data_IF_294927628308
#
_entry.id   IF_294927628308
#
_cell.length_a   1.000
_cell.length_b   1.000
_cell.length_c   1.000
_cell.angle_alpha   90.00
_cell.angle_beta   90.00
_cell.angle_gamma   90.00
#
_symmetry.space_group_name_H-M   'P 1'
#
loop_
_entity.id
_entity.type
_entity.pdbx_description
1 polymer ?
#
# COMPACT_ATOMS: atom_id res chain seq x y z
N UNK A 1 21.05 17.27 -16.25
CA UNK A 1 20.32 16.63 -15.94
C UNK A 1 19.59 15.58 -16.60
N UNK A 2 19.82 14.16 -15.29
CA UNK A 2 19.70 12.99 -15.41
C UNK A 2 17.74 12.84 -15.24
N UNK A 3 16.78 12.72 -15.76
CA UNK A 3 15.78 13.02 -15.57
C UNK A 3 15.01 11.30 -14.78
N UNK A 4 15.51 10.71 -14.93
CA UNK A 4 15.74 9.01 -13.83
C UNK A 4 17.04 8.58 -14.09
N UNK A 5 16.98 8.23 -12.60
CA UNK A 5 17.87 6.56 -12.76
C UNK A 5 17.33 5.55 -13.50
N UNK A 6 17.98 4.72 -13.94
CA UNK A 6 17.59 3.75 -14.69
C UNK A 6 17.13 2.79 -13.89
N UNK A 7 16.45 2.08 -14.46
CA UNK A 7 15.34 1.20 -13.65
C UNK A 7 16.63 -0.07 -13.34
N UNK A 8 16.70 -0.37 -11.66
CA UNK A 8 17.06 -1.24 -11.30
C UNK A 8 16.10 -2.50 -11.21
N UNK A 9 16.75 -3.88 -10.99
CA UNK A 9 15.53 -4.96 -11.45
C UNK A 9 14.47 -4.97 -10.54
N UNK A 10 13.30 -5.79 -10.58
CA UNK A 10 12.71 -5.54 -9.96
C UNK A 10 12.74 -6.82 -8.24
N UNK A 11 12.76 -5.80 -7.43
CA UNK A 11 12.41 -7.04 -6.24
C UNK A 11 11.50 -7.14 -5.41
N UNK A 12 11.45 -8.82 -5.36
CA UNK A 12 10.27 -8.99 -4.48
C UNK A 12 10.38 -9.22 -2.74
N UNK A 13 11.97 -8.64 -2.43
CA UNK A 13 11.91 -8.20 -0.70
C UNK A 13 10.91 -6.93 -0.77
N UNK A 14 10.73 -6.41 -1.36
CA UNK A 14 9.94 -4.71 -1.17
C UNK A 14 8.22 -5.31 -1.97
N UNK A 15 8.08 -6.36 -2.28
CA UNK A 15 6.52 -6.59 -2.35
C UNK A 15 6.57 -6.99 -1.15
N UNK A 16 7.10 -8.15 -0.58
CA UNK A 16 6.99 -9.34 1.19
C UNK A 16 6.70 -7.89 1.50
N UNK A 17 7.97 -7.05 2.01
CA UNK A 17 8.02 -5.57 2.60
C UNK A 17 6.48 -4.88 3.01
N UNK A 18 5.98 -4.19 1.67
CA UNK A 18 5.07 -3.75 1.31
C UNK A 18 3.67 -4.43 2.10
N UNK A 19 3.97 -5.54 1.57
CA UNK A 19 2.16 -6.68 2.28
C UNK A 19 2.34 -6.34 3.63
N UNK A 20 3.09 -6.51 4.49
CA UNK A 20 3.06 -6.44 5.83
C UNK A 20 3.30 -5.29 6.55
N UNK A 21 3.95 -4.38 5.61
CA UNK A 21 3.60 -3.00 6.37
C UNK A 21 2.45 -3.23 5.86
N UNK A 22 1.81 -2.88 4.99
CA UNK A 22 0.40 -2.04 4.85
C UNK A 22 -0.98 -2.87 5.61
N UNK A 23 -0.80 -4.47 5.18
CA UNK A 23 -1.50 -4.96 6.13
C UNK A 23 -1.13 -5.45 7.85
N UNK A 24 -0.16 -5.40 7.99
CA UNK A 24 0.43 -5.05 9.41
C UNK A 24 -0.39 -3.68 10.25
N UNK A 25 -0.04 -2.51 9.73
CA UNK A 25 -0.79 -1.11 9.94
C UNK A 25 -2.33 -1.34 9.67
N UNK A 26 -3.07 -1.67 8.92
CA UNK A 26 -4.10 -2.15 8.71
C UNK A 26 -5.25 -3.27 9.56
N UNK A 27 -4.59 -3.94 10.12
CA UNK A 27 -4.73 -5.08 11.18
C UNK A 27 -4.89 -4.60 12.16
N UNK A 28 -3.13 -3.92 12.72
CA UNK A 28 -3.31 -3.37 14.00
C UNK A 28 -4.33 -2.26 14.16
N UNK A 29 -4.85 -1.12 13.12
CA UNK A 29 -5.82 -0.34 13.35
C UNK A 29 -7.14 -0.82 13.41
N UNK A 30 -7.58 -1.90 13.26
CA UNK A 30 -8.78 -2.67 13.43
C UNK A 30 -9.11 -3.34 14.81
N UNK A 31 -7.91 -3.52 15.64
CA UNK A 31 -7.95 -3.36 16.87
C UNK A 31 -8.36 -2.94 18.28
N UNK A 32 -7.81 -1.26 17.55
CA UNK A 32 -8.51 -0.23 18.45
C UNK A 32 -9.50 0.39 17.82
N UNK A 33 -9.72 0.68 16.30
CA UNK A 33 -11.26 1.27 15.87
C UNK A 33 -11.86 0.18 15.10
N UNK A 34 -12.70 -0.81 15.92
CA UNK A 34 -13.80 -1.30 15.37
C UNK A 34 -14.43 -0.64 14.61
N UNK A 35 -14.83 -1.28 13.44
CA UNK A 35 -16.34 -0.73 12.66
C UNK A 35 -16.77 0.78 13.00
N UNK A 36 -15.66 2.04 12.40
CA UNK A 36 -15.96 3.34 12.11
C UNK A 36 -15.61 3.95 11.09
N UNK A 37 -16.07 5.24 10.86
CA UNK A 37 -14.73 5.84 9.84
C UNK A 37 -13.40 5.85 10.05
N UNK A 38 -13.27 6.24 11.78
CA UNK A 38 -11.67 6.37 11.24
C UNK A 38 -10.96 4.79 11.40
N UNK A 39 -11.81 3.66 11.20
CA UNK A 39 -11.23 2.68 10.18
C UNK A 39 -10.94 2.25 8.93
N UNK A 40 -11.53 3.75 8.38
CA UNK A 40 -11.65 3.69 6.76
C UNK A 40 -10.36 4.97 6.51
N UNK A 41 -10.28 5.46 7.25
CA UNK A 41 -9.12 6.98 7.53
C UNK A 41 -7.75 5.91 8.04
N UNK A 42 -7.88 5.19 8.69
CA UNK A 42 -6.79 4.49 8.85
C UNK A 42 -6.24 3.37 7.72
N UNK A 43 -7.31 3.05 7.01
CA UNK A 43 -6.69 2.47 5.40
C UNK A 43 -6.03 3.33 4.89
N UNK A 44 -7.18 4.51 4.43
CA UNK A 44 -6.10 5.18 3.53
C UNK A 44 -4.83 5.51 3.88
N UNK A 45 -4.69 5.89 5.28
CA UNK A 45 -3.25 6.04 5.74
C UNK A 45 -1.92 5.49 5.71
N UNK A 46 -2.85 3.52 5.97
CA UNK A 46 -1.96 2.39 5.47
C UNK A 46 -0.97 2.24 4.79
N UNK A 47 -2.09 2.62 3.56
CA UNK A 47 -1.72 2.23 1.90
C UNK A 47 -0.94 3.56 1.23
N UNK A 48 -1.50 4.70 2.05
CA UNK A 48 -0.63 5.90 1.59
C UNK A 48 0.78 6.28 1.90
N UNK A 49 0.95 5.82 3.13
CA UNK A 49 2.33 5.81 3.71
C UNK A 49 2.90 4.26 3.94
N UNK A 50 2.16 3.06 3.45
CA UNK A 50 3.16 1.94 3.03
C UNK A 50 3.44 2.31 1.57
N UNK A 51 2.89 2.79 0.81
CA UNK A 51 3.01 3.25 -0.79
C UNK A 51 4.36 3.90 -0.23
N UNK A 52 4.20 5.25 0.60
CA UNK A 52 5.38 6.17 0.75
C UNK A 52 6.98 5.31 1.17
N UNK A 53 6.69 4.72 1.89
CA UNK A 53 7.69 3.94 2.55
C UNK A 53 8.66 3.49 1.46
N UNK A 54 7.57 2.19 0.93
CA UNK A 54 8.31 1.18 0.27
C UNK A 54 8.88 2.17 -1.41
N UNK A 55 8.19 3.17 -1.76
CA UNK A 55 8.95 3.53 -2.54
C UNK A 55 10.14 4.60 -2.73
N UNK A 56 10.48 4.90 -1.39
CA UNK A 56 11.17 5.80 -0.54
C UNK A 56 12.63 5.11 -0.34
N UNK A 57 12.53 3.88 0.34
CA UNK A 57 13.31 2.85 0.80
C UNK A 57 13.87 1.95 -0.79
N UNK A 58 12.85 1.56 -1.50
CA UNK A 58 13.30 0.60 -2.62
C UNK A 58 14.05 1.18 -3.89
N UNK A 59 15.21 0.40 -4.11
CA UNK A 59 16.17 1.21 -5.18
C UNK A 59 15.41 1.46 -6.58
N UNK A 60 15.80 2.81 -6.77
CA UNK A 60 15.04 3.09 -8.60
C UNK A 60 13.59 3.38 -8.88
N UNK A 61 13.13 3.10 -10.13
CA UNK A 61 12.21 3.00 -10.25
C UNK A 61 11.32 2.00 -10.26
N UNK A 62 10.69 2.31 -8.72
CA UNK A 62 10.01 1.07 -8.05
C UNK A 62 8.34 0.86 -7.99
N UNK A 63 7.93 1.79 -8.76
CA UNK A 63 6.38 2.09 -8.71
C UNK A 63 5.34 0.54 -8.69
N UNK A 64 5.83 0.23 -9.56
CA UNK A 64 5.34 -1.11 -9.71
C UNK A 64 5.00 -1.95 -8.29
N UNK A 65 6.38 -2.35 -7.44
CA UNK A 65 6.63 -2.98 -6.31
C UNK A 65 5.67 -2.69 -5.03
N UNK A 66 5.63 -1.52 -4.87
CA UNK A 66 4.40 -0.98 -3.66
C UNK A 66 2.85 -1.37 -4.19
N UNK A 67 2.55 -0.98 -5.69
CA UNK A 67 1.47 -1.30 -6.16
C UNK A 67 0.58 -2.36 -6.27
N UNK A 68 1.86 -3.58 -6.53
CA UNK A 68 1.26 -5.12 -6.30
C UNK A 68 1.75 -5.29 -4.65
N UNK A 69 2.16 -5.00 -3.96
CA UNK A 69 1.99 -5.04 -2.62
C UNK A 69 0.51 -4.58 -2.51
N UNK A 70 0.34 -3.39 -2.47
CA UNK A 70 -1.37 -2.79 -2.25
C UNK A 70 -2.07 -4.28 -2.39
N UNK A 71 -2.55 -4.01 -4.28
CA UNK A 71 -3.27 -5.42 -4.49
C UNK A 71 -3.21 -6.63 -3.33
N UNK A 72 -1.67 -7.10 -3.32
CA UNK A 72 -1.81 -8.72 -2.42
C UNK A 72 -2.59 -8.36 -1.17
N UNK A 73 -1.76 -7.07 -0.24
CA UNK A 73 -2.43 -6.67 0.99
C UNK A 73 -3.97 -6.36 0.84
N UNK A 74 -4.51 -5.81 0.20
CA UNK A 74 -5.67 -5.63 0.02
C UNK A 74 -6.76 -6.70 0.19
N UNK A 75 -6.39 -7.64 -1.18
CA UNK A 75 -6.83 -8.81 -1.35
C UNK A 75 -7.17 -9.61 0.00
N UNK A 76 -5.63 -9.96 0.41
CA UNK A 76 -5.90 -10.72 1.79
C UNK A 76 -6.64 -10.36 2.66
N UNK A 77 -6.71 -8.66 3.11
CA UNK A 77 -7.49 -8.04 4.33
C UNK A 77 -8.71 -8.16 3.56
N UNK A 78 -9.54 -8.15 2.41
CA UNK A 78 -10.27 -8.32 2.01
C UNK A 78 -11.29 -9.64 1.85
N UNK A 79 -10.32 -10.95 2.11
CA UNK A 79 -10.55 -11.91 1.93
C UNK A 79 -11.12 -12.60 3.66
N UNK A 80 -10.27 -11.82 4.29
CA UNK A 80 -10.94 -12.64 5.83
C UNK A 80 -11.89 -11.56 6.44
N UNK A 81 -12.17 -9.78 5.45
CA UNK A 81 -13.25 -9.78 5.64
C UNK A 81 -14.57 -9.74 5.36
N UNK A 82 -14.59 -10.98 4.12
CA UNK A 82 -15.03 -11.72 3.36
C UNK A 82 -16.48 -12.33 4.82
N UNK A 83 -15.45 -13.00 5.58
CA UNK A 83 -15.74 -14.32 6.25
C UNK A 83 -16.97 -13.17 7.21
N UNK A 84 -16.57 -11.88 7.20
CA UNK A 84 -17.10 -10.98 8.32
C UNK A 84 -18.36 -10.72 7.64
N UNK A 85 -19.31 -10.99 6.09
CA UNK A 85 -20.53 -10.65 5.93
C UNK A 85 -20.20 -8.96 5.48
N UNK A 86 -19.07 -8.82 5.16
CA UNK A 86 -18.98 -7.32 4.08
C UNK A 86 -19.34 -7.35 2.73
N UNK A 87 -19.96 -6.64 2.14
CA UNK A 87 -20.81 -6.59 0.92
C UNK A 87 -19.42 -6.35 -0.16
N UNK A 88 -19.51 -7.47 -0.87
CA UNK A 88 -18.83 -7.57 -2.19
C UNK A 88 -18.32 -6.01 -3.10
N UNK A 89 -19.20 -5.34 -3.35
CA UNK A 89 -18.64 -3.50 -4.09
C UNK A 89 -17.93 -3.05 -2.89
N UNK A 90 -18.36 -2.65 -1.53
CA UNK A 90 -17.23 -2.25 -0.54
C UNK A 90 -15.79 -3.07 -0.95
N UNK A 91 -15.77 -4.42 -0.76
CA UNK A 91 -14.40 -4.83 -0.94
C UNK A 91 -13.62 -4.38 -2.19
N UNK A 92 -14.64 -4.34 -3.23
CA UNK A 92 -14.10 -3.92 -4.14
C UNK A 92 -13.39 -2.41 -4.59
N UNK A 93 -14.72 -1.51 -3.65
CA UNK A 93 -14.08 0.10 -3.58
C UNK A 93 -12.79 0.31 -2.58
N UNK A 94 -12.16 -0.68 -1.82
CA UNK A 94 -11.02 -0.99 -1.18
C UNK A 94 -9.88 -1.13 -1.87
N UNK A 95 -10.18 -2.30 -2.84
CA UNK A 95 -9.22 -2.43 -3.55
C UNK A 95 -8.66 -1.44 -4.43
N UNK A 96 -9.36 -0.76 -5.25
CA UNK A 96 -9.45 0.75 -6.06
C UNK A 96 -8.64 1.46 -5.04
N UNK A 97 -8.89 1.79 -4.12
CA UNK A 97 -8.85 2.81 -3.21
C UNK A 97 -7.61 2.41 -2.68
N UNK A 98 -7.34 1.01 -1.97
CA UNK A 98 -5.94 1.30 -1.49
C UNK A 98 -4.88 1.03 -2.46
N UNK A 99 -5.04 0.69 -3.78
CA UNK A 99 -4.11 0.80 -4.99
C UNK A 99 -3.97 1.63 -5.50
N UNK A 100 -4.79 2.68 -5.97
CA UNK A 100 -4.13 4.31 -5.89
C UNK A 100 -3.89 4.90 -5.04
N UNK A 101 -4.30 4.77 -3.70
CA UNK A 101 -3.16 5.17 -2.31
C UNK A 101 -1.97 4.82 -2.43
N UNK A 102 -1.62 3.79 -2.52
CA UNK A 102 -0.49 3.21 -2.53
C UNK A 102 0.31 3.45 -3.79
N UNK A 103 0.14 3.80 -4.83
CA UNK A 103 0.65 4.59 -6.06
C UNK A 103 1.02 5.95 -5.76
N UNK A 104 -0.14 6.69 -5.35
CA UNK A 104 0.09 7.77 -4.79
C UNK A 104 1.19 8.31 -3.55
N UNK A 105 1.56 7.72 -2.98
CA UNK A 105 2.48 7.22 -1.63
C UNK A 105 3.88 7.04 -2.70
N UNK A 106 3.96 5.74 -3.24
CA UNK A 106 4.97 5.50 -3.89
C UNK A 106 5.43 6.24 -4.89
N UNK A 107 4.30 7.47 -5.62
CA UNK A 107 5.14 8.33 -6.18
C UNK A 107 5.80 9.62 -5.27
N UNK A 108 4.90 9.74 -4.38
CA UNK A 108 6.03 10.97 -3.33
C UNK A 108 6.96 10.35 -2.28
N UNK A 109 7.09 8.62 -2.31
CA UNK A 109 7.92 8.00 -1.65
C UNK A 109 9.43 8.24 -3.02
N UNK A 110 9.52 7.73 -4.51
CA UNK A 110 10.42 7.53 -5.00
C UNK A 110 10.79 9.43 -5.19
N UNK A 111 9.90 10.34 -5.16
CA UNK A 111 10.04 11.44 -5.39
C UNK A 111 10.87 12.11 -4.32
N UNK A 112 10.77 12.26 -3.25
CA UNK A 112 11.62 11.99 -2.20
C UNK A 112 13.42 11.33 -2.05
N UNK A 113 13.09 10.00 -2.39
CA UNK A 113 14.48 9.24 -2.91
C UNK A 113 15.54 9.77 -3.68
N UNK A 114 14.92 10.82 -4.46
CA UNK A 114 15.58 11.35 -5.43
C UNK A 114 16.03 13.00 -5.05
N UNK A 115 15.55 13.08 -3.97
CA UNK A 115 15.99 14.40 -2.89
C UNK A 115 17.41 14.68 -2.49
N UNK A 116 17.70 13.31 -2.09
CA UNK A 116 18.26 12.75 -1.26
C UNK A 116 20.22 12.37 -2.37
#
# INVERSE_FOLDING_TARGET
>A
MQLFPARQGFHWNWIVTGVLVMTGIYLISRLFLPFSFLSWIAFCVAYALGGALIGYFSPGLTFLEPAIAALISVALVNLYLLFSGLGVLILLFKLVIGFALALAGAFFGEKLQWEK
#
